data_IF_072969607038
#
_entry.id   IF_072969607038
#
_cell.length_a   1.000
_cell.length_b   1.000
_cell.length_c   1.000
_cell.angle_alpha   90.00
_cell.angle_beta   90.00
_cell.angle_gamma   90.00
#
_symmetry.space_group_name_H-M   'P 1'
#
loop_
_entity.id
_entity.type
_entity.pdbx_description
1 polymer ?
#
# COMPACT_ATOMS: atom_id res chain seq x y z
N UNK A 1 -39.15 15.09 -17.42
CA UNK A 1 -40.86 16.21 -16.58
C UNK A 1 -40.86 15.68 -15.10
N UNK A 2 -39.84 16.22 -14.24
CA UNK A 2 -39.43 17.43 -14.34
C UNK A 2 -38.00 17.49 -13.51
N UNK A 3 -37.29 18.38 -13.94
CA UNK A 3 -36.00 19.03 -12.87
C UNK A 3 -37.11 20.27 -12.02
N UNK A 4 -36.27 20.03 -10.88
CA UNK A 4 -35.60 21.09 -9.69
C UNK A 4 -34.12 21.33 -9.60
N UNK A 5 -33.80 22.14 -9.89
CA UNK A 5 -33.07 23.30 -9.89
C UNK A 5 -32.73 23.98 -8.45
N UNK A 6 -31.93 24.00 -7.82
CA UNK A 6 -31.21 25.69 -7.23
C UNK A 6 -29.89 25.17 -6.95
N UNK A 7 -28.97 25.53 -7.45
CA UNK A 7 -27.86 26.76 -7.03
C UNK A 7 -27.20 26.69 -5.96
N UNK A 8 -25.56 26.42 -5.51
CA UNK A 8 -24.71 27.15 -5.98
C UNK A 8 -23.79 27.34 -5.20
N UNK A 9 -22.56 27.33 -5.14
CA UNK A 9 -21.64 28.49 -4.93
C UNK A 9 -19.87 28.42 -5.29
N UNK A 10 -19.82 29.12 -5.99
CA UNK A 10 -18.46 29.17 -6.86
C UNK A 10 -17.93 29.76 -5.55
N UNK A 11 -16.40 28.91 -5.49
CA UNK A 11 -15.23 29.39 -5.38
C UNK A 11 -14.31 29.30 -6.10
N UNK A 12 -14.07 29.99 -7.05
CA UNK A 12 -12.54 30.09 -8.06
C UNK A 12 -11.85 29.87 -6.94
N UNK A 13 -10.81 29.30 -7.24
CA UNK A 13 -8.93 30.05 -7.87
C UNK A 13 -8.84 28.95 -8.97
N UNK A 14 -8.58 29.24 -10.19
CA UNK A 14 -7.95 30.38 -10.49
C UNK A 14 -6.05 29.70 -9.85
N UNK A 15 -5.85 28.62 -9.87
CA UNK A 15 -4.27 28.23 -10.43
C UNK A 15 -3.76 29.18 -11.67
N UNK A 16 -2.81 30.29 -11.17
CA UNK A 16 -2.35 31.11 -11.81
C UNK A 16 -1.40 30.01 -12.60
N UNK A 17 -1.45 30.00 -13.97
CA UNK A 17 0.11 29.06 -14.53
C UNK A 17 1.14 30.26 -14.12
N UNK A 18 2.46 29.79 -13.28
CA UNK A 18 3.71 29.92 -13.30
C UNK A 18 3.93 29.27 -14.40
N UNK A 19 4.54 29.19 -15.38
CA UNK A 19 5.05 28.82 -16.64
C UNK A 19 6.72 29.05 -16.18
N UNK A 20 6.93 27.75 -16.08
CA UNK A 20 8.31 27.30 -15.49
C UNK A 20 8.98 26.91 -16.56
N UNK A 21 8.43 26.86 -17.69
CA UNK A 21 8.87 26.27 -19.11
C UNK A 21 9.12 24.62 -19.25
N UNK A 22 8.32 23.69 -18.38
CA UNK A 22 8.45 22.10 -18.62
C UNK A 22 7.22 21.61 -19.54
N UNK A 23 7.81 21.13 -19.81
CA UNK A 23 7.23 20.71 -21.80
C UNK A 23 6.05 20.03 -21.74
N UNK A 24 4.65 19.97 -22.07
CA UNK A 24 3.62 19.10 -22.22
C UNK A 24 4.10 18.22 -22.48
N UNK A 25 5.27 17.05 -23.06
CA UNK A 25 5.16 15.94 -22.98
C UNK A 25 5.46 14.98 -21.47
N UNK A 26 6.39 15.83 -20.54
CA UNK A 26 6.34 15.42 -19.54
C UNK A 26 5.10 15.73 -18.43
N UNK A 27 4.14 15.85 -19.11
CA UNK A 27 2.64 15.78 -18.27
C UNK A 27 2.33 14.43 -18.32
N UNK A 28 3.35 13.19 -17.77
CA UNK A 28 2.65 12.39 -17.53
C UNK A 28 1.31 12.68 -16.30
N UNK A 29 0.16 12.41 -16.87
CA UNK A 29 -0.93 12.80 -15.94
C UNK A 29 -1.00 10.77 -15.08
N UNK A 30 -0.62 11.26 -14.49
CA UNK A 30 -0.26 10.50 -12.94
C UNK A 30 -1.77 10.98 -12.51
N UNK A 31 -3.10 10.92 -12.58
CA UNK A 31 -3.72 10.75 -11.73
C UNK A 31 -3.40 9.80 -10.31
N UNK A 32 -2.54 10.55 -9.45
CA UNK A 32 -2.20 9.48 -8.55
C UNK A 32 -3.00 8.82 -7.80
N UNK A 33 -3.56 8.03 -8.12
CA UNK A 33 -4.14 7.09 -7.16
C UNK A 33 -3.86 6.81 -6.06
N UNK A 34 -4.39 7.57 -4.66
CA UNK A 34 -3.93 7.24 -3.00
C UNK A 34 -3.78 5.52 -3.12
N UNK A 35 -2.07 5.16 -3.03
CA UNK A 35 -2.06 4.17 -2.11
C UNK A 35 -2.43 3.80 -0.71
N UNK A 36 -3.64 2.72 -0.63
CA UNK A 36 -3.88 2.33 0.73
C UNK A 36 -3.68 0.57 1.17
N UNK A 37 -2.92 0.87 2.54
CA UNK A 37 -3.18 -0.84 2.85
C UNK A 37 -3.99 -1.08 3.99
N UNK A 38 -4.47 -2.12 3.95
CA UNK A 38 -5.55 -2.79 4.48
C UNK A 38 -5.07 -4.01 5.63
N UNK A 39 -5.46 -3.68 6.67
CA UNK A 39 -4.91 -4.45 7.61
C UNK A 39 -5.59 -5.02 8.65
N UNK A 40 -5.79 -5.90 9.76
CA UNK A 40 -6.42 -6.05 10.94
C UNK A 40 -6.35 -5.10 12.13
N UNK A 41 -5.29 -5.13 12.57
CA UNK A 41 -4.67 -4.53 14.00
C UNK A 41 -4.08 -3.26 13.86
N UNK A 42 -4.27 -2.25 14.77
CA UNK A 42 -3.37 -1.10 15.03
C UNK A 42 -1.82 -1.46 15.14
N UNK A 43 -1.46 -2.20 15.67
CA UNK A 43 -0.28 -3.05 15.54
C UNK A 43 0.05 -3.34 14.63
N UNK A 44 -0.36 -3.71 13.26
CA UNK A 44 0.48 -4.46 12.38
C UNK A 44 0.36 -2.80 11.67
N UNK A 45 -0.35 -1.71 11.52
CA UNK A 45 -0.12 -0.56 11.12
C UNK A 45 0.67 0.61 11.89
N UNK A 46 1.28 0.32 12.73
CA UNK A 46 2.19 0.66 13.46
C UNK A 46 3.39 0.18 12.87
N UNK A 47 3.37 -1.31 12.34
CA UNK A 47 5.20 -1.60 12.15
C UNK A 47 4.81 -1.11 10.93
N UNK A 48 4.21 -1.32 9.85
CA UNK A 48 4.04 -0.69 8.88
C UNK A 48 5.03 0.46 8.39
N UNK A 49 3.84 1.81 9.15
CA UNK A 49 4.27 2.85 9.40
C UNK A 49 6.03 3.27 9.65
N UNK A 50 6.77 1.96 10.48
CA UNK A 50 7.80 2.09 10.71
C UNK A 50 9.33 2.07 9.22
N UNK A 51 8.28 1.58 8.55
CA UNK A 51 9.28 0.77 7.40
C UNK A 51 8.92 1.48 5.97
N UNK A 52 8.00 2.45 6.10
CA UNK A 52 7.55 3.50 4.77
C UNK A 52 8.30 4.71 5.10
N UNK A 53 8.60 5.04 3.64
CA UNK A 53 8.84 6.39 3.22
C UNK A 53 8.35 7.33 2.32
N UNK A 54 6.73 6.78 2.18
CA UNK A 54 5.95 7.32 1.48
C UNK A 54 4.76 7.57 2.19
N UNK A 55 3.90 8.47 1.89
CA UNK A 55 2.69 8.99 2.42
C UNK A 55 1.73 7.93 2.18
N UNK A 56 1.42 6.86 3.35
CA UNK A 56 0.39 5.83 3.06
C UNK A 56 -0.96 5.90 3.88
N UNK A 57 -1.89 4.96 3.38
CA UNK A 57 -3.08 5.25 3.93
C UNK A 57 -3.60 3.33 4.61
N UNK A 58 -3.51 3.73 6.29
CA UNK A 58 -3.88 2.40 6.41
C UNK A 58 -5.13 2.04 7.19
N UNK A 59 -5.73 1.32 6.51
CA UNK A 59 -7.24 1.25 7.54
C UNK A 59 -6.96 0.03 7.77
N UNK A 60 -7.57 -0.16 9.41
CA UNK A 60 -7.63 -1.27 10.13
C UNK A 60 -8.99 -1.54 10.10
N UNK A 61 -9.16 -2.39 9.96
CA UNK A 61 -10.50 -3.56 10.01
C UNK A 61 -11.20 -4.16 10.94
N UNK A 62 -10.35 -4.57 11.92
CA UNK A 62 -10.64 -4.83 13.44
C UNK A 62 -11.32 -5.98 13.60
N UNK A 63 -10.70 -6.81 13.01
CA UNK A 63 -11.21 -8.07 12.65
C UNK A 63 -11.95 -8.68 11.38
N UNK A 64 -13.18 -9.15 11.57
CA UNK A 64 -14.51 -8.91 10.29
C UNK A 64 -15.02 -7.62 10.26
N UNK A 65 -15.95 -7.39 9.02
CA UNK A 65 -16.20 -6.37 8.67
C UNK A 65 -17.48 -5.99 8.90
N UNK A 66 -18.10 -5.48 9.72
CA UNK A 66 -20.14 -5.38 9.05
C UNK A 66 -19.92 -5.32 7.75
N UNK A 67 -21.24 -4.70 7.76
CA UNK A 67 -22.03 -3.87 6.68
C UNK A 67 -21.41 -2.83 6.62
N UNK A 68 -22.22 -1.92 8.14
CA UNK A 68 -21.49 -0.70 7.66
C UNK A 68 -20.12 -0.20 7.32
N UNK A 69 -19.30 -1.22 8.18
CA UNK A 69 -17.53 -1.01 8.06
C UNK A 69 -17.41 -1.12 6.34
N UNK A 70 -18.32 -2.11 5.93
CA UNK A 70 -17.73 -2.53 4.32
C UNK A 70 -17.98 -0.77 3.48
N UNK A 71 -19.66 -0.42 3.74
CA UNK A 71 -20.06 0.81 2.78
C UNK A 71 -19.13 1.67 3.29
N UNK A 72 -19.18 2.40 4.41
CA UNK A 72 -18.15 3.46 4.96
C UNK A 72 -16.67 3.28 4.66
N UNK A 73 -15.98 2.12 5.09
CA UNK A 73 -15.09 2.59 5.25
C UNK A 73 -13.75 1.66 3.74
N UNK A 74 -14.39 0.78 3.35
CA UNK A 74 -14.33 -0.19 1.63
C UNK A 74 -14.74 0.28 0.96
N UNK A 75 -15.80 0.22 0.25
CA UNK A 75 -16.31 0.54 -0.84
C UNK A 75 -15.54 1.91 -1.18
N UNK A 76 -15.64 2.95 -0.58
CA UNK A 76 -14.61 4.32 -1.17
C UNK A 76 -13.42 4.17 -2.01
N UNK A 77 -12.88 2.69 -1.32
CA UNK A 77 -11.32 3.04 -1.75
C UNK A 77 -11.66 1.94 -3.26
N UNK A 78 -12.59 1.74 -3.49
CA UNK A 78 -12.27 0.95 -5.39
C UNK A 78 -11.68 1.64 -6.54
N UNK A 79 -11.42 3.29 -6.19
CA UNK A 79 -10.70 3.84 -7.04
C UNK A 79 -9.35 4.29 -6.68
N UNK A 80 -8.90 3.26 -5.36
CA UNK A 80 -7.68 3.93 -5.00
C UNK A 80 -6.73 2.15 -5.35
N UNK A 81 -4.98 2.45 -5.42
CA UNK A 81 -4.39 1.31 -5.28
C UNK A 81 -4.69 0.28 -4.29
N UNK A 82 -5.34 -0.27 -3.68
CA UNK A 82 -5.47 -1.12 -2.90
C UNK A 82 -4.57 -2.09 -2.85
N UNK A 83 -4.22 -2.34 -1.34
CA UNK A 83 -3.18 -3.05 -0.89
C UNK A 83 -3.62 -4.67 0.43
N UNK A 84 -3.72 -5.66 0.39
CA UNK A 84 -4.37 -6.43 1.47
C UNK A 84 -3.36 -6.89 1.69
N UNK A 85 -2.75 -6.71 3.79
CA UNK A 85 -1.79 -7.24 4.26
C UNK A 85 -2.33 -7.68 5.73
N UNK A 86 -3.21 -8.75 5.53
CA UNK A 86 -3.71 -9.29 6.94
C UNK A 86 -3.51 -10.60 7.12
N UNK A 87 -3.38 -11.32 8.36
CA UNK A 87 -2.61 -12.45 9.29
C UNK A 87 -2.94 -13.61 7.92
N UNK A 88 -1.73 -14.85 8.28
CA UNK A 88 -1.30 -15.61 7.63
C UNK A 88 -2.44 -16.74 8.22
N UNK A 89 -3.86 -16.58 8.70
CA UNK A 89 -4.44 -17.49 9.28
C UNK A 89 -5.87 -17.42 8.95
N UNK A 90 -6.72 -18.58 9.92
CA UNK A 90 -8.29 -19.10 9.56
C UNK A 90 -9.07 -17.07 9.43
N UNK A 91 -8.94 -16.86 10.21
CA UNK A 91 -9.46 -15.33 10.04
C UNK A 91 -9.16 -14.53 9.01
N UNK A 92 -7.90 -14.30 8.95
CA UNK A 92 -7.07 -13.47 7.73
C UNK A 92 -7.70 -13.83 6.76
N UNK A 93 -7.79 -14.99 6.23
CA UNK A 93 -8.19 -15.52 5.09
C UNK A 93 -9.39 -15.77 4.94
N UNK A 94 -10.27 -15.84 5.66
CA UNK A 94 -11.99 -15.02 5.97
C UNK A 94 -12.06 -13.80 5.34
N UNK A 95 -11.39 -12.98 6.29
CA UNK A 95 -11.35 -10.91 5.82
C UNK A 95 -10.95 -11.05 4.48
N UNK A 96 -9.85 -11.46 4.04
CA UNK A 96 -9.40 -11.35 2.39
C UNK A 96 -10.21 -11.79 1.71
N UNK A 97 -10.96 -12.67 1.58
CA UNK A 97 -12.29 -12.87 0.70
C UNK A 97 -13.21 -12.11 0.89
N UNK A 98 -13.71 -11.47 2.11
CA UNK A 98 -15.08 -10.72 2.34
C UNK A 98 -14.17 -9.28 1.48
N UNK A 99 -12.95 -8.84 1.57
CA UNK A 99 -12.10 -7.86 0.78
C UNK A 99 -12.17 -7.84 -0.47
N UNK A 100 -11.83 -9.03 -1.09
CA UNK A 100 -11.93 -9.61 -2.39
C UNK A 100 -13.07 -9.72 -3.33
N UNK A 101 -14.48 -9.91 -2.45
CA UNK A 101 -15.12 -9.30 -3.15
C UNK A 101 -15.85 -8.19 -3.30
N UNK A 102 -15.11 -7.11 -2.62
CA UNK A 102 -15.91 -5.71 -2.67
C UNK A 102 -14.77 -4.85 -3.10
N UNK A 103 -13.58 -4.92 -3.10
CA UNK A 103 -12.50 -4.64 -3.93
C UNK A 103 -11.79 -5.50 -4.76
N UNK A 104 -12.47 -5.99 -5.60
CA UNK A 104 -11.90 -7.49 -6.67
C UNK A 104 -10.29 -6.97 -7.34
N UNK A 105 -10.06 -5.41 -7.59
CA UNK A 105 -9.12 -4.86 -7.64
C UNK A 105 -7.65 -5.04 -6.81
N UNK A 106 -8.07 -5.20 -5.68
CA UNK A 106 -7.09 -4.81 -4.50
C UNK A 106 -5.92 -6.11 -4.58
N UNK A 107 -5.19 -5.46 -4.14
CA UNK A 107 -3.55 -6.33 -4.61
C UNK A 107 -3.38 -7.17 -2.76
N UNK A 108 -2.45 -8.37 -3.14
CA UNK A 108 -2.77 -9.22 -2.27
C UNK A 108 -1.79 -9.18 -1.87
N UNK A 109 -0.86 -9.11 -0.59
CA UNK A 109 0.17 -8.97 0.00
C UNK A 109 0.28 -9.87 1.23
N UNK A 110 1.21 -10.53 1.02
CA UNK A 110 1.32 -12.17 2.28
C UNK A 110 2.81 -11.86 3.04
N UNK A 111 2.99 -12.18 4.56
CA UNK A 111 3.71 -12.36 5.05
C UNK A 111 3.88 -14.08 5.02
N UNK A 112 5.02 -14.54 5.65
CA UNK A 112 5.14 -16.25 5.71
C UNK A 112 4.21 -16.42 6.79
N UNK A 113 3.94 -17.58 6.08
CA UNK A 113 2.77 -18.58 7.06
C UNK A 113 3.81 -18.86 8.77
N UNK A 114 4.89 -19.18 8.61
CA UNK A 114 5.51 -19.17 9.80
C UNK A 114 5.83 -17.82 10.66
N UNK A 115 5.66 -16.81 10.10
CA UNK A 115 5.10 -15.82 11.57
C UNK A 115 3.70 -15.66 11.79
N UNK A 116 3.06 -16.28 10.48
CA UNK A 116 1.26 -16.20 11.29
C UNK A 116 0.73 -14.69 11.22
N UNK A 117 1.46 -13.84 12.15
CA UNK A 117 1.01 -12.50 12.55
C UNK A 117 1.53 -11.63 11.79
N UNK A 118 0.89 -10.62 10.77
CA UNK A 118 1.69 -9.24 10.69
C UNK A 118 2.38 -9.16 11.52
N UNK A 119 1.98 -8.79 12.95
CA UNK A 119 2.40 -8.09 13.96
C UNK A 119 3.87 -8.61 14.62
N UNK A 120 4.07 -10.06 14.03
CA UNK A 120 4.81 -10.80 14.80
C UNK A 120 6.12 -11.03 13.06
N UNK A 121 5.86 -10.47 12.19
CA UNK A 121 6.39 -10.35 11.02
C UNK A 121 8.00 -9.47 11.06
N UNK A 122 9.10 -9.85 10.98
CA UNK A 122 10.23 -9.12 11.61
C UNK A 122 9.91 -7.90 10.37
N UNK A 123 10.50 -6.58 11.14
CA UNK A 123 10.25 -5.72 10.26
C UNK A 123 11.55 -5.38 9.01
N UNK A 124 12.54 -5.72 9.11
CA UNK A 124 12.94 -6.28 7.48
C UNK A 124 12.27 -7.28 6.37
N UNK A 125 11.57 -8.15 6.76
CA UNK A 125 10.44 -9.16 6.26
C UNK A 125 9.52 -8.18 5.50
N UNK A 126 9.03 -6.99 6.48
CA UNK A 126 7.62 -6.25 6.28
C UNK A 126 8.25 -5.53 5.09
N UNK A 127 9.18 -4.39 5.52
CA UNK A 127 10.14 -3.88 4.70
C UNK A 127 10.42 -4.71 2.80
N UNK A 128 11.01 -5.80 3.23
CA UNK A 128 10.53 -6.74 1.95
C UNK A 128 9.58 -7.01 0.78
N UNK A 129 8.51 -7.27 1.61
CA UNK A 129 7.52 -7.13 1.02
C UNK A 129 6.96 -5.96 0.44
N UNK A 130 6.73 -5.19 1.09
CA UNK A 130 6.34 -3.91 0.55
C UNK A 130 7.31 -2.69 -0.13
N UNK A 131 8.77 -2.72 -0.20
CA UNK A 131 9.48 -2.89 -1.27
C UNK A 131 8.97 -3.86 -2.88
N UNK A 132 8.77 -4.87 -2.59
CA UNK A 132 8.46 -6.09 -3.82
C UNK A 132 6.72 -5.38 -4.34
N UNK A 133 6.26 -4.63 -3.49
CA UNK A 133 5.04 -4.57 -3.96
C UNK A 133 4.99 -2.19 -4.05
N UNK A 134 6.66 -2.22 -4.46
CA UNK A 134 6.75 -0.53 -5.21
C UNK A 134 6.32 0.27 -4.33
N UNK A 135 6.49 0.26 -2.83
CA UNK A 135 6.51 0.97 -1.66
C UNK A 135 8.18 1.82 -1.88
N UNK A 136 7.82 2.96 -1.31
CA UNK A 136 8.97 3.36 -0.81
C UNK A 136 9.38 3.45 0.77
N UNK A 137 10.40 2.36 0.88
CA UNK A 137 10.68 2.17 2.08
C UNK A 137 12.18 2.39 2.88
N UNK A 138 12.21 2.58 4.16
CA UNK A 138 13.98 2.82 4.78
C UNK A 138 14.43 2.00 4.36
N UNK A 139 15.88 2.23 4.09
CA UNK A 139 16.68 1.68 3.80
C UNK A 139 17.38 1.03 4.88
N UNK A 140 17.42 1.38 5.92
CA UNK A 140 17.81 0.46 7.07
C UNK A 140 17.08 -0.28 7.82
N UNK A 141 15.85 -0.69 6.56
CA UNK A 141 15.02 -2.19 6.91
C UNK A 141 15.42 -2.97 6.17
N UNK A 142 16.07 -2.29 4.71
CA UNK A 142 16.51 -3.79 3.54
C UNK A 142 17.94 -4.46 3.94
N UNK A 143 17.94 -5.22 4.04
CA UNK A 143 19.07 -6.00 4.40
C UNK A 143 19.58 -5.70 3.40
N UNK A 144 20.63 -4.65 2.73
CA UNK A 144 21.86 -5.56 1.79
C UNK A 144 22.95 -6.18 1.71
N UNK A 145 21.95 -7.42 1.46
CA UNK A 145 23.26 -8.38 1.04
C UNK A 145 24.40 -8.03 0.62
N UNK A 146 25.63 -7.93 0.99
CA UNK A 146 26.88 -7.75 0.59
C UNK A 146 26.85 -8.10 -0.95
N UNK A 147 27.09 -8.18 -2.09
CA UNK A 147 27.39 -8.92 -3.27
C UNK A 147 28.24 -10.10 -2.95
N UNK A 148 28.02 -11.32 -3.34
CA UNK A 148 28.92 -12.57 -3.09
C UNK A 148 30.37 -12.52 -3.57
N UNK A 149 31.24 -12.12 -2.52
CA UNK A 149 32.37 -12.04 -2.55
C UNK A 149 32.77 -13.04 -3.81
N UNK A 150 32.89 -12.94 -5.33
CA UNK A 150 33.44 -13.65 -6.37
C UNK A 150 34.61 -14.45 -5.75
N UNK A 151 34.67 -15.76 -5.67
CA UNK A 151 35.66 -16.68 -5.44
C UNK A 151 36.99 -16.63 -6.52
N UNK A 152 37.49 -15.78 -6.07
CA UNK A 152 39.16 -15.59 -6.73
C UNK A 152 39.83 -16.70 -7.14
N UNK A 153 39.77 -17.11 -8.01
CA UNK A 153 40.68 -18.28 -8.46
C UNK A 153 41.89 -18.34 -7.99
N UNK A 154 42.23 -19.24 -7.13
CA UNK A 154 43.50 -19.70 -6.55
C UNK A 154 44.69 -20.16 -7.80
N UNK A 155 45.84 -18.65 -7.93
CA UNK A 155 46.77 -19.31 -8.98
C UNK A 155 47.52 -20.16 -8.33
N UNK A 156 47.14 -21.51 -9.04
CA UNK A 156 48.56 -22.45 -8.70
C UNK A 156 49.52 -22.34 -9.25
N UNK A 157 50.59 -21.55 -8.51
CA UNK A 157 52.15 -21.90 -8.70
C UNK A 157 52.30 -23.08 -8.80
N UNK A 158 52.82 -23.23 -10.20
CA UNK A 158 53.70 -24.88 -10.44
C UNK A 158 55.15 -24.22 -10.19
#
# INVERSE_FOLDING_TARGET
MMDVIRRSHLRRAAWAARDDGRKLSDMRTHATSRKVIIVEGKTDKSRILKVLREEVDVVCTQGTLSYEQVENDIVPLQHDEVYILVDADAAGNRLRKQLKRELPNAIDLYTRKSYREVARTPLEHLAKILADAHFEIDEQWLQVRPPRRERVPKTVHG
#
